data_IF_362676476782
#
_entry.id   IF_362676476782
#
_cell.length_a   1.000
_cell.length_b   1.000
_cell.length_c   1.000
_cell.angle_alpha   90.00
_cell.angle_beta   90.00
_cell.angle_gamma   90.00
#
_symmetry.space_group_name_H-M   'P 1'
#
loop_
_entity.id
_entity.type
_entity.pdbx_description
1 polymer ?
#
# COMPACT_ATOMS: atom_id res chain seq x y z
N UNK A 1 -15.79 19.78 16.32
CA UNK A 1 -16.00 19.82 15.11
C UNK A 1 -16.94 19.13 14.26
N UNK A 2 -17.73 20.10 13.32
CA UNK A 2 -18.84 19.80 12.39
C UNK A 2 -18.25 18.53 11.43
N UNK A 3 -19.19 17.28 11.45
CA UNK A 3 -18.85 16.09 10.49
C UNK A 3 -19.48 16.86 9.01
N UNK A 4 -19.15 17.62 8.82
CA UNK A 4 -19.85 18.33 7.66
C UNK A 4 -18.41 18.19 6.33
N UNK A 5 -18.55 17.21 6.01
CA UNK A 5 -17.89 16.86 4.36
C UNK A 5 -17.80 18.33 3.47
N UNK A 6 -18.67 18.84 2.85
CA UNK A 6 -18.88 19.62 2.32
C UNK A 6 -17.73 20.98 2.53
N UNK A 7 -18.16 21.08 3.92
CA UNK A 7 -17.28 22.32 4.90
C UNK A 7 -15.30 21.86 5.29
N UNK A 8 -15.83 20.70 5.11
CA UNK A 8 -13.76 19.86 5.05
C UNK A 8 -13.51 20.02 3.61
N UNK A 9 -14.35 19.78 2.39
CA UNK A 9 -13.52 19.64 1.31
C UNK A 9 -13.44 21.15 0.75
N UNK A 10 -14.25 21.96 0.67
CA UNK A 10 -13.55 23.53 0.75
C UNK A 10 -12.82 24.21 1.89
N UNK A 11 -12.31 23.94 2.82
CA UNK A 11 -11.65 24.11 3.58
C UNK A 11 -10.19 23.66 2.93
N UNK A 12 -10.09 22.23 3.12
CA UNK A 12 -8.75 21.54 1.97
C UNK A 12 -8.46 22.27 1.07
N UNK A 13 -9.19 22.32 -0.34
CA UNK A 13 -9.49 22.82 -1.51
C UNK A 13 -8.68 24.73 -1.37
N UNK A 14 -8.80 25.06 -0.15
CA UNK A 14 -8.31 26.50 0.09
C UNK A 14 -7.00 26.47 0.63
N UNK A 15 -6.69 25.15 1.57
CA UNK A 15 -4.90 25.32 1.89
C UNK A 15 -4.18 24.29 0.38
N UNK A 16 -4.43 23.20 -0.80
CA UNK A 16 -3.74 22.51 -1.12
C UNK A 16 -4.21 23.30 -2.40
N UNK A 17 -5.30 23.46 -3.23
CA UNK A 17 -6.02 23.95 -4.48
C UNK A 17 -6.68 22.76 -4.39
N UNK A 18 -7.34 22.74 -5.93
CA UNK A 18 -8.44 21.96 -6.16
C UNK A 18 -8.28 20.54 -6.49
N UNK A 19 -6.61 20.32 -7.49
CA UNK A 19 -6.37 19.19 -7.99
C UNK A 19 -5.06 19.14 -7.68
N UNK A 20 -4.57 17.80 -7.60
CA UNK A 20 -3.21 17.11 -7.75
C UNK A 20 -2.23 17.52 -8.71
N UNK A 21 -2.82 17.88 -9.29
CA UNK A 21 -1.72 18.58 -10.83
C UNK A 21 -2.54 19.74 -11.53
N UNK A 22 -2.36 19.44 -12.72
CA UNK A 22 -2.57 21.31 -13.82
C UNK A 22 -4.28 20.53 -14.14
N UNK A 23 -5.44 19.74 -13.55
CA UNK A 23 -6.32 19.66 -13.91
C UNK A 23 -7.09 18.29 -13.34
N UNK A 24 -8.38 18.43 -13.12
CA UNK A 24 -9.50 17.22 -12.99
C UNK A 24 -8.83 15.65 -13.00
N UNK A 25 -8.39 15.56 -13.98
CA UNK A 25 -7.78 14.45 -14.50
C UNK A 25 -6.23 13.71 -13.73
N UNK A 26 -6.15 14.59 -12.74
CA UNK A 26 -4.75 14.35 -11.60
C UNK A 26 -5.67 13.95 -10.48
N UNK A 27 -6.50 14.43 -10.30
CA UNK A 27 -7.65 13.70 -8.84
C UNK A 27 -7.62 14.55 -7.92
N UNK A 28 -9.09 15.06 -7.06
CA UNK A 28 -9.17 15.84 -6.63
C UNK A 28 -8.33 15.79 -5.44
N UNK A 29 -7.73 17.19 -4.57
CA UNK A 29 -6.94 16.93 -3.42
C UNK A 29 -7.32 16.39 -1.82
N UNK A 30 -8.68 16.83 -2.40
CA UNK A 30 -9.12 16.14 -0.64
C UNK A 30 -9.90 14.62 -0.74
N UNK A 31 -9.98 13.97 -1.87
CA UNK A 31 -10.66 12.72 -2.00
C UNK A 31 -8.79 11.49 -2.09
N UNK A 32 -7.56 12.52 -2.63
CA UNK A 32 -6.63 11.61 -3.27
C UNK A 32 -6.00 10.80 -2.15
N UNK A 33 -5.48 11.69 -0.64
CA UNK A 33 -5.14 10.95 0.35
C UNK A 33 -5.88 9.75 0.95
N UNK A 34 -7.19 9.57 1.03
CA UNK A 34 -8.00 8.69 1.34
C UNK A 34 -7.73 7.53 -0.02
N UNK A 35 -8.09 7.92 -0.81
CA UNK A 35 -8.18 7.02 -2.06
C UNK A 35 -6.81 6.33 -2.39
N UNK A 36 -5.46 6.68 -1.65
CA UNK A 36 -4.52 6.12 -1.75
C UNK A 36 -3.65 5.66 -0.75
N UNK A 37 -4.10 5.96 0.68
CA UNK A 37 -3.95 5.54 1.62
C UNK A 37 -4.81 4.17 2.25
N UNK A 38 -5.55 4.20 1.68
CA UNK A 38 -6.66 2.55 1.82
C UNK A 38 -5.81 1.62 1.31
N UNK A 39 -6.17 0.71 2.24
CA UNK A 39 -5.41 -0.48 2.54
C UNK A 39 -6.60 -1.22 1.74
N UNK A 40 -6.44 -3.09 1.43
CA UNK A 40 -6.82 -3.74 0.21
C UNK A 40 -8.60 -3.82 0.88
N UNK A 41 -8.90 -3.33 1.53
CA UNK A 41 -9.93 -3.52 2.83
C UNK A 41 -11.12 -2.91 2.32
N UNK A 42 -10.49 -1.38 2.12
CA UNK A 42 -10.96 -0.12 1.37
C UNK A 42 -10.72 0.83 2.95
N UNK A 43 -9.75 0.45 4.07
CA UNK A 43 -9.86 1.12 5.27
C UNK A 43 -8.41 2.04 5.51
N UNK A 44 -8.79 3.39 5.85
CA UNK A 44 -7.84 4.13 6.24
C UNK A 44 -7.78 4.38 7.74
N UNK A 45 -6.18 3.91 8.31
CA UNK A 45 -5.68 4.18 9.83
C UNK A 45 -5.59 5.98 9.57
N UNK A 46 -6.08 5.94 11.15
CA UNK A 46 -5.52 7.81 11.43
C UNK A 46 -4.55 7.86 11.02
N UNK A 47 -3.52 6.99 11.91
CA UNK A 47 -2.24 7.15 11.84
C UNK A 47 -1.44 7.61 10.26
N UNK A 48 -1.80 6.72 9.37
CA UNK A 48 -1.52 6.92 8.10
C UNK A 48 -1.96 8.28 7.49
N UNK A 49 -2.96 8.91 7.90
CA UNK A 49 -3.32 10.10 6.90
C UNK A 49 -2.71 10.86 7.97
N UNK A 50 -2.66 10.63 9.05
CA UNK A 50 -2.11 12.08 10.02
C UNK A 50 -0.18 11.95 9.58
N UNK A 51 -0.06 11.16 9.15
CA UNK A 51 1.45 10.90 8.71
C UNK A 51 1.74 11.52 7.51
N UNK A 52 0.77 11.49 6.64
CA UNK A 52 0.90 11.91 5.48
C UNK A 52 0.75 13.19 5.39
N UNK A 53 -0.53 14.03 5.93
CA UNK A 53 -0.73 15.61 6.38
C UNK A 53 0.57 16.42 6.95
N UNK A 54 1.15 15.62 7.89
CA UNK A 54 2.16 16.13 8.34
C UNK A 54 3.91 16.56 7.86
N UNK A 55 3.88 15.30 7.25
CA UNK A 55 5.01 15.39 5.82
C UNK A 55 4.97 16.00 4.84
N UNK A 56 3.64 16.21 4.68
CA UNK A 56 2.75 16.92 3.31
C UNK A 56 3.37 18.89 4.16
N UNK A 57 2.77 18.95 4.98
CA UNK A 57 2.47 20.18 5.65
C UNK A 57 4.68 21.13 5.73
N UNK A 58 5.40 19.88 6.54
CA UNK A 58 6.45 20.08 6.72
C UNK A 58 7.00 20.58 5.74
N UNK A 59 7.60 19.44 4.35
CA UNK A 59 8.00 19.82 3.16
C UNK A 59 7.18 20.83 2.08
N UNK A 60 5.69 21.54 2.30
CA UNK A 60 5.50 22.60 2.07
C UNK A 60 6.11 23.54 2.69
N UNK A 61 6.50 23.77 3.63
CA UNK A 61 7.22 25.03 4.34
C UNK A 61 8.43 25.66 3.70
N UNK A 62 9.30 23.85 3.22
CA UNK A 62 10.50 24.33 2.71
C UNK A 62 10.85 24.68 1.13
N UNK A 63 9.51 24.98 0.42
CA UNK A 63 9.34 24.71 -0.90
C UNK A 63 8.62 26.30 -1.42
N UNK A 64 8.56 27.09 -2.28
CA UNK A 64 7.70 28.20 -2.94
C UNK A 64 6.62 27.69 -2.86
N UNK A 65 5.03 28.04 -1.75
CA UNK A 65 3.85 27.45 -1.86
C UNK A 65 3.16 28.11 -2.84
N UNK A 66 3.41 29.20 -2.95
CA UNK A 66 2.93 30.54 -3.44
C UNK A 66 1.68 30.63 -2.04
N UNK A 67 0.45 31.01 -2.75
CA UNK A 67 -0.59 30.95 -2.14
C UNK A 67 -1.17 29.45 -0.88
N UNK A 68 -0.46 28.47 -1.38
CA UNK A 68 -1.29 27.20 -0.63
C UNK A 68 -0.06 26.97 0.76
N UNK A 69 -0.97 26.40 1.58
CA UNK A 69 -0.33 25.54 2.66
C UNK A 69 0.03 24.06 2.21
N UNK A 70 -0.65 23.60 1.83
CA UNK A 70 0.06 22.56 1.35
C UNK A 70 -0.13 21.82 -0.05
N UNK A 71 0.98 21.43 -0.94
CA UNK A 71 1.31 21.66 -2.17
C UNK A 71 1.25 20.21 -2.30
N UNK A 72 0.09 20.15 -3.64
CA UNK A 72 -0.44 19.16 -4.38
C UNK A 72 1.29 17.53 -4.29
N UNK A 73 2.44 18.08 -4.74
CA UNK A 73 3.76 17.48 -4.71
C UNK A 73 3.97 16.85 -3.54
N UNK A 74 3.91 17.83 -2.13
CA UNK A 74 4.45 16.95 -1.17
C UNK A 74 3.13 15.91 -0.12
N UNK A 75 1.85 16.24 -0.87
CA UNK A 75 0.75 15.58 -0.78
C UNK A 75 1.16 13.98 -0.61
N UNK A 76 1.67 13.57 -2.06
CA UNK A 76 2.46 12.44 -2.66
C UNK A 76 3.90 12.20 -1.95
N UNK A 77 4.40 13.02 -1.51
CA UNK A 77 5.84 12.45 -0.83
C UNK A 77 5.37 11.83 0.51
N UNK A 78 4.13 12.56 1.37
CA UNK A 78 3.75 12.57 2.42
C UNK A 78 3.43 11.17 2.32
N UNK A 79 2.77 10.42 1.28
CA UNK A 79 1.87 9.15 0.88
C UNK A 79 3.11 7.84 1.27
N UNK A 80 4.56 8.53 0.74
CA UNK A 80 5.43 7.39 0.82
C UNK A 80 6.10 7.38 1.99
N UNK A 81 6.24 8.20 2.92
CA UNK A 81 6.09 8.41 4.59
C UNK A 81 5.33 7.34 5.13
N UNK A 82 4.03 7.42 5.18
CA UNK A 82 3.10 7.01 5.73
C UNK A 82 3.02 5.48 4.92
N UNK A 83 3.26 4.96 3.60
CA UNK A 83 3.64 3.66 3.12
C UNK A 83 4.85 2.97 4.02
N UNK A 84 5.95 4.03 4.42
CA UNK A 84 7.05 2.86 4.98
C UNK A 84 6.52 2.63 5.99
N UNK A 85 6.05 3.92 7.35
CA UNK A 85 5.33 3.75 8.78
C UNK A 85 4.31 2.38 8.81
N UNK A 86 3.51 2.38 7.76
CA UNK A 86 2.72 1.50 7.46
C UNK A 86 3.14 0.02 7.42
N UNK A 87 4.72 0.28 6.76
CA UNK A 87 4.96 -1.44 6.80
C UNK A 87 5.90 -1.66 8.10
N UNK A 88 6.58 -0.49 8.46
CA UNK A 88 7.20 -0.68 9.69
C UNK A 88 6.25 -1.25 10.60
N UNK A 89 5.12 -0.94 11.09
CA UNK A 89 3.46 -1.18 11.76
C UNK A 89 3.36 -2.86 11.62
N UNK A 90 3.14 -3.14 10.27
CA UNK A 90 3.01 -4.52 9.88
C UNK A 90 4.20 -5.68 10.79
N UNK A 91 5.52 -4.99 10.08
CA UNK A 91 6.44 -5.87 11.03
C UNK A 91 6.87 -5.94 12.03
N UNK A 92 5.77 -5.45 12.73
CA UNK A 92 5.87 -5.45 14.38
C UNK A 92 5.20 -6.50 14.82
N UNK A 93 4.16 -6.75 14.04
CA UNK A 93 2.96 -7.71 14.41
C UNK A 93 3.24 -9.49 13.64
N UNK A 94 3.77 -8.91 12.56
CA UNK A 94 4.32 -9.69 11.62
C UNK A 94 5.71 -9.60 10.87
N UNK A 95 6.62 -9.95 11.70
CA UNK A 95 8.09 -9.94 11.33
C UNK A 95 8.73 -10.33 10.15
N UNK A 96 7.81 -11.18 9.56
CA UNK A 96 8.26 -11.53 8.05
C UNK A 96 7.88 -10.79 6.80
N UNK A 97 6.95 -9.28 7.07
CA UNK A 97 5.87 -9.03 6.43
C UNK A 97 7.24 -8.19 5.01
N UNK A 98 8.32 -8.19 5.72
CA UNK A 98 9.55 -6.89 4.73
C UNK A 98 9.72 -8.21 4.16
N UNK A 99 9.84 -9.38 4.49
CA UNK A 99 10.85 -10.61 3.48
C UNK A 99 9.71 -11.07 2.66
N UNK A 100 8.48 -10.93 2.50
CA UNK A 100 7.53 -11.47 1.77
C UNK A 100 7.50 -10.22 0.49
N UNK A 101 7.47 -8.76 1.05
CA UNK A 101 7.63 -7.74 0.48
C UNK A 101 8.78 -7.48 -0.96
N UNK A 102 10.05 -7.52 -0.40
CA UNK A 102 11.18 -7.34 -0.93
C UNK A 102 11.47 -8.57 -2.50
N UNK A 103 10.76 -9.39 -2.74
CA UNK A 103 11.41 -10.32 -3.99
C UNK A 103 10.19 -9.36 -4.97
N UNK A 104 9.33 -9.10 -4.38
CA UNK A 104 8.12 -8.06 -5.57
C UNK A 104 8.87 -7.15 -6.16
N UNK A 105 9.91 -6.42 -5.67
CA UNK A 105 10.42 -4.56 -6.04
C UNK A 105 10.77 -5.30 -7.48
N UNK A 106 10.41 -4.06 -7.73
CA UNK A 106 10.08 -4.23 -9.94
C UNK A 106 9.18 -5.06 -10.54
N UNK A 107 8.58 -5.71 -9.90
CA UNK A 107 7.31 -6.31 -10.68
C UNK A 107 6.16 -5.41 -10.42
N UNK A 108 5.32 -5.64 -11.83
CA UNK A 108 4.25 -4.77 -12.64
C UNK A 108 2.86 -5.30 -12.08
N UNK A 109 2.28 -4.10 -11.36
CA UNK A 109 0.71 -4.70 -10.67
C UNK A 109 0.09 -3.54 -11.75
N UNK A 110 -1.66 -4.14 -11.76
CA UNK A 110 -1.51 -5.65 -11.87
C UNK A 110 -1.23 -6.37 -12.15
N UNK A 111 -0.77 -8.18 -11.52
CA UNK A 111 0.02 -8.79 -12.29
C UNK A 111 -1.07 -10.22 -12.10
N UNK A 112 -0.65 -11.69 -13.09
CA UNK A 112 -1.08 -12.51 -12.98
C UNK A 112 -0.69 -13.55 -11.18
N UNK A 113 -1.69 -14.21 -11.09
CA UNK A 113 -0.64 -14.92 -9.72
C UNK A 113 0.52 -15.65 -9.69
N UNK A 114 1.07 -16.07 -10.98
CA UNK A 114 1.72 -17.18 -11.21
C UNK A 114 3.14 -16.40 -11.27
N UNK A 115 3.02 -14.75 -11.46
CA UNK A 115 4.49 -13.58 -11.38
C UNK A 115 4.45 -13.44 -9.85
N UNK A 116 3.61 -13.64 -8.76
CA UNK A 116 3.93 -13.36 -7.47
C UNK A 116 4.41 -14.76 -7.03
N UNK A 117 4.03 -15.60 -7.37
CA UNK A 117 4.57 -16.97 -6.82
C UNK A 117 5.86 -16.89 -7.28
N UNK A 118 6.44 -17.21 -8.66
CA UNK A 118 7.21 -17.07 -9.25
C UNK A 118 8.86 -17.04 -8.32
N UNK A 119 8.02 -14.97 -8.38
CA UNK A 119 9.34 -14.17 -7.18
C UNK A 119 9.35 -14.47 -5.55
N UNK A 120 8.15 -15.24 -5.10
CA UNK A 120 8.12 -16.26 -3.75
C UNK A 120 9.56 -17.73 -3.97
N UNK A 121 8.88 -18.43 -4.71
CA UNK A 121 9.57 -19.64 -4.86
C UNK A 121 10.72 -19.43 -5.39
N UNK A 122 11.39 -18.43 -6.07
CA UNK A 122 12.93 -18.46 -6.72
C UNK A 122 13.74 -17.47 -5.25
N UNK A 123 12.76 -16.88 -4.50
CA UNK A 123 13.59 -16.34 -3.66
C UNK A 123 13.70 -17.20 -1.97
N UNK A 124 12.93 -18.49 -2.19
CA UNK A 124 12.94 -19.17 -1.18
C UNK A 124 11.55 -18.14 0.24
N UNK A 125 10.94 -17.65 -0.60
CA UNK A 125 10.45 -16.42 0.31
C UNK A 125 9.34 -17.22 1.56
N UNK A 126 8.73 -17.89 1.38
CA UNK A 126 7.40 -18.71 2.66
C UNK A 126 8.53 -19.79 3.25
N UNK A 127 9.30 -19.82 3.09
CA UNK A 127 10.23 -21.08 3.72
C UNK A 127 11.10 -19.97 5.02
N UNK A 128 12.04 -18.92 4.27
CA UNK A 128 12.36 -17.43 5.05
C UNK A 128 11.34 -17.40 6.24
N UNK A 129 10.10 -16.87 5.37
CA UNK A 129 9.12 -16.26 6.51
C UNK A 129 8.65 -16.90 7.55
N UNK A 130 8.69 -18.14 7.13
CA UNK A 130 8.07 -19.19 8.44
C UNK A 130 9.50 -19.20 9.60
N UNK A 131 10.16 -19.20 8.97
CA UNK A 131 11.73 -19.55 10.11
C UNK A 131 11.71 -18.12 10.68
N UNK A 132 11.15 -17.10 10.13
CA UNK A 132 11.62 -15.70 10.98
C UNK A 132 10.30 -15.38 11.91
N UNK A 133 9.03 -16.38 11.46
CA UNK A 133 8.08 -16.50 12.43
C UNK A 133 8.12 -17.41 13.81
N UNK A 134 9.22 -18.49 13.46
CA UNK A 134 9.40 -19.22 14.25
C UNK A 134 9.95 -18.63 15.57
N UNK A 135 11.27 -18.26 14.70
CA UNK A 135 12.32 -17.29 15.72
C UNK A 135 11.74 -16.33 16.62
N UNK A 136 10.64 -15.34 16.06
CA UNK A 136 10.19 -14.41 17.22
C UNK A 136 9.34 -14.56 17.56
N UNK A 137 8.57 -15.62 17.24
CA UNK A 137 7.27 -16.81 18.07
C UNK A 137 6.58 -15.83 18.24
N UNK A 138 6.19 -15.46 16.33
CA UNK A 138 5.31 -14.88 15.68
C UNK A 138 3.81 -15.50 14.88
N UNK A 139 2.73 -14.86 14.72
CA UNK A 139 1.90 -15.91 13.95
C UNK A 139 2.70 -16.33 12.29
N UNK A 140 2.73 -17.34 11.95
CA UNK A 140 3.35 -17.72 10.38
C UNK A 140 2.74 -17.40 9.62
N UNK A 141 3.25 -17.01 7.86
CA UNK A 141 2.61 -16.64 6.90
C UNK A 141 1.97 -17.07 6.38
N UNK A 142 1.57 -18.83 6.64
CA UNK A 142 0.69 -19.70 6.28
C UNK A 142 0.55 -20.63 6.99
N UNK A 143 -0.68 -21.49 7.03
CA UNK A 143 -0.95 -22.62 7.98
C UNK A 143 0.18 -23.53 8.04
N UNK A 144 0.22 -23.65 8.87
CA UNK A 144 1.68 -24.95 9.67
C UNK A 144 0.54 -25.91 9.96
N UNK A 145 0.56 -27.33 9.10
CA UNK A 145 -0.08 -28.48 9.70
C UNK A 145 0.76 -29.27 9.97
N UNK A 146 0.55 -29.79 11.67
CA UNK A 146 1.89 -30.81 12.12
C UNK A 146 1.51 -32.17 11.04
N UNK A 147 0.10 -32.53 10.69
CA UNK A 147 0.04 -34.00 10.14
C UNK A 147 0.15 -34.15 8.79
N UNK A 148 0.54 -33.66 7.89
CA UNK A 148 0.49 -33.67 6.43
C UNK A 148 1.92 -33.33 5.97
N UNK A 149 2.52 -34.14 5.32
CA UNK A 149 3.87 -33.45 4.17
C UNK A 149 3.43 -32.23 3.70
N UNK A 150 4.10 -31.05 4.03
CA UNK A 150 4.04 -30.23 3.85
C UNK A 150 4.05 -29.90 1.91
N UNK A 151 2.69 -30.18 1.37
CA UNK A 151 2.32 -30.03 0.39
C UNK A 151 3.14 -28.66 0.07
N UNK A 152 4.25 -28.51 -1.21
CA UNK A 152 4.70 -27.58 -1.56
C UNK A 152 3.90 -26.86 -2.76
N UNK A 153 2.81 -27.22 -3.10
CA UNK A 153 2.25 -26.23 -4.29
C UNK A 153 1.19 -25.20 -3.56
N UNK A 154 0.72 -25.23 -1.98
CA UNK A 154 -0.25 -24.51 -1.74
C UNK A 154 0.74 -23.20 -0.88
N UNK A 155 1.67 -23.92 -0.61
CA UNK A 155 2.53 -22.42 0.36
C UNK A 155 2.72 -20.79 -0.24
N UNK A 156 2.59 -21.21 -1.93
CA UNK A 156 2.32 -19.57 -2.34
C UNK A 156 0.89 -18.81 -2.62
N UNK A 157 0.16 -19.74 -2.79
CA UNK A 157 -1.38 -19.34 -3.01
C UNK A 157 -1.46 -19.05 -1.64
N UNK A 158 -1.58 -19.97 0.08
CA UNK A 158 -1.79 -19.89 0.98
C UNK A 158 -1.19 -18.28 1.61
N UNK A 159 0.28 -17.59 0.87
CA UNK A 159 0.93 -16.88 1.53
C UNK A 159 -0.13 -15.29 0.70
N UNK A 160 -0.32 -15.81 -0.05
CA UNK A 160 -1.26 -14.56 -0.93
C UNK A 160 -2.38 -14.67 -0.72
N UNK A 161 -3.02 -15.53 -0.50
CA UNK A 161 -4.62 -15.62 0.64
C UNK A 161 -4.22 -14.88 2.32
N UNK A 162 -3.71 -15.00 2.50
CA UNK A 162 -2.90 -14.37 4.32
C UNK A 162 -2.91 -12.80 3.69
N UNK A 163 -1.66 -12.59 2.62
CA UNK A 163 -1.33 -11.36 2.72
C UNK A 163 -3.31 -10.31 2.39
N UNK A 164 -3.78 -10.98 1.45
CA UNK A 164 -5.11 -10.56 0.93
C UNK A 164 -6.04 -10.13 2.02
N UNK A 165 -6.32 -11.38 2.89
CA UNK A 165 -6.82 -10.93 4.31
C UNK A 165 -6.47 -9.80 5.07
N UNK A 166 -5.07 -9.36 5.22
CA UNK A 166 -4.16 -8.35 5.66
C UNK A 166 -4.64 -7.19 5.04
N UNK A 167 -5.03 -7.40 3.90
CA UNK A 167 -5.11 -5.86 3.05
C UNK A 167 -3.92 -5.58 2.38
N UNK A 168 -3.35 -6.48 2.36
CA UNK A 168 -1.75 -5.96 1.65
C UNK A 168 -2.00 -6.28 0.25
N UNK A 169 -2.72 -7.34 -0.51
CA UNK A 169 -2.76 -7.73 -1.44
C UNK A 169 -4.03 -7.78 -1.73
N UNK A 170 -4.31 -7.45 -2.92
CA UNK A 170 -6.08 -7.47 -3.58
C UNK A 170 -5.97 -8.45 -5.02
N UNK A 171 -7.51 -9.10 -4.76
CA UNK A 171 -7.47 -9.94 -6.18
C UNK A 171 -8.34 -9.04 -7.00
N UNK A 172 -8.20 -8.73 -8.37
CA UNK A 172 -9.26 -7.80 -9.02
C UNK A 172 -10.14 -9.01 -9.79
N UNK A 173 -11.21 -8.54 -10.33
CA UNK A 173 -12.73 -9.08 -10.63
C UNK A 173 -11.92 -10.29 -12.09
N UNK A 174 -10.92 -9.85 -12.91
CA UNK A 174 -10.32 -10.72 -13.81
C UNK A 174 -9.27 -11.59 -13.07
N UNK A 175 -9.12 -11.95 -11.62
CA UNK A 175 -8.04 -12.80 -11.19
C UNK A 175 -6.59 -12.59 -10.54
N UNK A 176 -6.22 -11.60 -11.11
CA UNK A 176 -5.20 -10.46 -10.90
C UNK A 176 -5.00 -9.93 -9.93
N UNK A 177 -3.52 -10.47 -9.58
CA UNK A 177 -3.59 -9.82 -8.16
C UNK A 177 -3.02 -7.87 -8.25
N UNK A 178 -3.11 -7.60 -7.21
CA UNK A 178 -3.10 -5.62 -7.40
C UNK A 178 -2.47 -5.30 -5.66
N UNK A 179 -1.80 -4.40 -5.69
CA UNK A 179 -1.40 -4.20 -4.22
C UNK A 179 -2.14 -2.23 -4.37
N UNK A 180 -2.44 -2.50 -3.15
CA UNK A 180 -2.72 -0.42 -2.80
C UNK A 180 -1.42 0.00 -2.82
N UNK A 181 -1.89 1.14 -3.19
CA UNK A 181 -0.92 2.58 -3.33
C UNK A 181 0.34 2.45 -1.95
N UNK A 182 -1.04 2.33 -0.64
CA UNK A 182 0.15 2.32 0.17
C UNK A 182 1.22 1.53 0.90
N UNK A 183 0.70 -0.38 0.08
CA UNK A 183 1.81 -0.96 0.15
C UNK A 183 2.63 -0.98 -0.68
N UNK A 184 2.24 -0.88 -2.17
CA UNK A 184 2.90 -0.72 -3.18
C UNK A 184 4.07 -0.09 -3.19
N UNK A 185 4.24 1.08 -2.96
CA UNK A 185 5.46 2.55 -3.18
C UNK A 185 6.22 1.35 -2.20
N UNK A 186 6.08 0.86 -0.88
CA UNK A 186 7.20 0.42 0.24
C UNK A 186 7.75 -1.01 -0.23
N UNK A 187 6.75 -1.86 -1.01
CA UNK A 187 6.84 -2.66 -2.11
C UNK A 187 7.96 -2.38 -3.49
N UNK A 188 8.00 -1.74 -3.74
CA UNK A 188 8.86 -1.15 -4.54
C UNK A 188 8.23 -1.64 -6.23
N UNK A 189 6.99 -1.94 -5.41
CA UNK A 189 6.51 -2.48 -7.20
C UNK A 189 6.06 -1.27 -8.09
N UNK A 190 5.96 -1.62 -9.35
CA UNK A 190 5.86 -0.50 -10.81
C UNK A 190 3.74 -0.61 -10.93
N UNK A 191 3.46 0.43 -11.10
CA UNK A 191 2.01 0.51 -11.62
C UNK A 191 2.23 0.48 -13.20
N UNK A 192 1.17 -0.76 -13.85
CA UNK A 192 0.90 -0.34 -15.05
C UNK A 192 0.27 0.66 -15.34
N UNK A 193 0.78 1.60 -16.01
CA UNK A 193 0.05 3.18 -16.51
C UNK A 193 -1.20 2.55 -16.80
N UNK A 194 -2.02 3.36 -16.38
CA UNK A 194 -3.83 3.61 -16.54
C UNK A 194 -4.04 2.88 -18.35
N UNK A 195 -4.49 2.21 -18.61
CA UNK A 195 -5.06 1.69 -20.13
C UNK A 195 -6.39 3.15 -20.05
N UNK A 196 -5.97 3.98 -21.70
CA UNK A 196 -7.00 4.99 -22.45
C UNK A 196 -8.38 4.19 -21.95
N UNK A 197 -9.25 5.14 -20.97
CA UNK A 197 -10.48 4.50 -21.53
C UNK A 197 -10.46 4.10 -22.97
N UNK A 198 -11.55 3.61 -23.25
CA UNK A 198 -12.23 2.82 -24.73
C UNK A 198 -13.13 4.03 -24.62
N UNK A 199 -12.88 4.92 -25.90
CA UNK A 199 -14.20 5.92 -26.54
C UNK A 199 -15.07 4.86 -26.73
#
# INVERSE_FOLDING_TARGET
MSSNETQQEKLFEAMAGNFMGAGPRKGKTFDWPYNHLADGLGDVTPRSFLILMQNAAELSKSRDAGPLILLPQTIRDGLREASKVRIEQLNTEYPWIKRVLQPLAGLRVPAEPQVFFDAWIENATVEAAVKIARKENALPPVPIVPSRKPDLSDREPNLAERLAKMGVLTSRPDGRYDMPDLFRIGAALLKKGGVTPKS
#
